data_IF_162850700950
#
_entry.id   IF_162850700950
#
_cell.length_a   1.000
_cell.length_b   1.000
_cell.length_c   1.000
_cell.angle_alpha   90.00
_cell.angle_beta   90.00
_cell.angle_gamma   90.00
#
_symmetry.space_group_name_H-M   'P 1'
#
loop_
_entity.id
_entity.type
_entity.pdbx_description
1 polymer ?
#
# COMPACT_ATOMS: atom_id res chain seq x y z
N UNK A 1 -33.90 90.16 23.48
CA UNK A 1 -35.79 90.50 23.75
C UNK A 1 -36.10 90.43 22.04
N UNK A 2 -36.91 89.64 21.63
CA UNK A 2 -38.30 89.10 22.20
C UNK A 2 -38.37 88.15 22.29
N UNK A 3 -39.50 87.61 22.89
CA UNK A 3 -40.45 86.54 23.29
C UNK A 3 -40.84 85.49 22.07
N UNK A 4 -41.05 83.73 21.68
CA UNK A 4 -41.50 83.58 21.08
C UNK A 4 -42.84 83.30 21.87
N UNK A 5 -44.41 82.83 21.26
CA UNK A 5 -45.58 82.97 21.99
C UNK A 5 -45.91 81.08 21.47
N UNK A 6 -46.69 80.54 22.75
CA UNK A 6 -46.87 79.12 22.96
C UNK A 6 -47.98 79.12 22.39
N UNK A 7 -48.17 77.92 21.50
CA UNK A 7 -49.93 77.89 21.02
C UNK A 7 -50.39 76.79 21.65
N UNK A 8 -51.33 76.40 22.55
CA UNK A 8 -52.01 75.52 23.21
C UNK A 8 -52.77 74.25 22.06
N UNK A 9 -52.71 72.95 22.48
CA UNK A 9 -53.51 72.22 21.94
C UNK A 9 -54.41 71.26 22.72
N UNK A 10 -55.67 70.56 22.29
CA UNK A 10 -56.54 70.41 22.82
C UNK A 10 -56.55 68.85 22.85
N UNK A 11 -56.92 67.90 23.60
CA UNK A 11 -57.14 66.74 23.40
C UNK A 11 -58.61 66.08 22.21
N UNK A 12 -57.99 64.68 21.80
CA UNK A 12 -59.50 64.07 21.21
C UNK A 12 -59.99 62.94 22.20
N UNK A 13 -61.73 63.00 21.74
CA UNK A 13 -62.66 62.01 22.06
C UNK A 13 -62.82 61.06 21.38
N UNK A 14 -62.93 59.75 22.38
CA UNK A 14 -63.07 58.59 21.67
C UNK A 14 -64.76 58.01 22.16
N UNK A 15 -64.88 56.93 21.17
CA UNK A 15 -66.34 56.63 21.54
C UNK A 15 -66.32 54.73 21.64
N UNK A 16 -67.18 54.62 22.33
CA UNK A 16 -67.75 53.35 23.17
C UNK A 16 -68.29 52.32 22.26
N UNK A 17 -68.38 50.92 21.89
CA UNK A 17 -69.00 49.59 21.69
C UNK A 17 -69.77 48.49 22.26
N UNK A 18 -70.39 48.19 21.87
CA UNK A 18 -71.92 47.59 22.52
C UNK A 18 -71.43 46.42 21.92
N UNK A 19 -71.77 45.27 22.69
CA UNK A 19 -71.70 43.65 22.68
C UNK A 19 -73.49 43.28 22.72
N UNK A 20 -73.03 41.53 21.65
CA UNK A 20 -74.32 40.71 21.57
C UNK A 20 -74.44 39.42 21.95
N UNK A 21 -75.04 38.41 21.98
CA UNK A 21 -74.47 36.88 22.19
C UNK A 21 -74.76 36.45 21.25
N UNK A 22 -74.45 35.03 20.90
CA UNK A 22 -74.99 33.79 20.08
C UNK A 22 -75.41 32.78 20.58
N UNK A 23 -76.69 32.09 20.33
CA UNK A 23 -76.77 30.99 20.52
C UNK A 23 -75.89 29.68 20.09
N UNK A 24 -76.19 28.45 20.26
CA UNK A 24 -75.28 27.51 19.66
C UNK A 24 -76.26 25.84 19.17
N UNK A 25 -75.98 25.70 18.09
CA UNK A 25 -76.82 24.43 17.49
C UNK A 25 -76.29 23.43 17.56
N UNK A 26 -76.81 22.01 17.88
CA UNK A 26 -76.40 20.59 17.48
C UNK A 26 -76.16 19.99 16.66
N UNK A 27 -75.12 19.13 16.13
CA UNK A 27 -74.84 18.91 14.99
C UNK A 27 -75.36 17.25 15.14
N UNK A 28 -75.72 16.88 14.07
CA UNK A 28 -76.37 15.01 13.38
C UNK A 28 -75.56 13.89 13.56
N UNK A 29 -75.62 12.93 14.21
CA UNK A 29 -74.27 11.94 14.90
C UNK A 29 -73.10 11.45 13.85
N UNK A 30 -74.55 11.11 12.40
CA UNK A 30 -73.76 10.62 10.98
C UNK A 30 -72.62 11.46 10.44
N UNK A 31 -73.02 12.81 10.65
CA UNK A 31 -71.76 13.70 10.23
C UNK A 31 -70.99 13.94 10.72
N UNK A 32 -70.59 13.16 12.43
CA UNK A 32 -69.57 13.35 13.08
C UNK A 32 -68.80 12.93 13.00
N UNK A 33 -69.60 11.32 12.67
CA UNK A 33 -68.49 10.25 12.19
C UNK A 33 -67.85 9.93 11.02
N UNK A 34 -67.76 10.70 9.89
CA UNK A 34 -67.74 10.73 8.74
C UNK A 34 -66.15 11.70 9.34
N UNK A 35 -66.28 12.32 9.72
CA UNK A 35 -65.72 13.67 10.00
C UNK A 35 -64.17 13.10 10.70
N UNK A 36 -64.86 12.14 11.85
CA UNK A 36 -63.86 11.18 12.60
C UNK A 36 -62.89 10.45 11.76
N UNK A 37 -63.82 9.76 10.86
CA UNK A 37 -62.80 8.81 9.92
C UNK A 37 -61.57 9.31 8.85
N UNK A 38 -62.47 10.61 8.04
CA UNK A 38 -61.61 11.38 7.27
C UNK A 38 -60.17 11.76 7.99
N UNK A 39 -60.44 12.40 9.17
CA UNK A 39 -59.84 13.03 10.20
C UNK A 39 -58.49 11.61 10.60
N UNK A 40 -58.90 10.46 11.05
CA UNK A 40 -58.31 9.57 11.18
C UNK A 40 -57.57 8.98 10.00
N UNK A 41 -57.71 9.12 8.84
CA UNK A 41 -57.22 8.55 7.53
C UNK A 41 -56.04 8.98 7.35
N UNK A 42 -56.55 10.83 7.11
CA UNK A 42 -55.26 11.48 7.35
C UNK A 42 -54.28 11.52 8.45
N UNK A 43 -54.62 11.94 9.27
CA UNK A 43 -53.24 11.79 10.71
C UNK A 43 -52.77 10.19 9.81
N UNK A 44 -53.25 8.87 9.62
CA UNK A 44 -52.93 7.81 9.75
C UNK A 44 -51.79 7.90 8.16
N UNK A 45 -52.22 8.86 6.92
CA UNK A 45 -50.99 9.12 5.75
C UNK A 45 -50.58 9.79 6.45
N UNK A 46 -50.38 10.76 7.05
CA UNK A 46 -49.31 11.45 7.28
C UNK A 46 -48.15 10.72 8.41
N UNK A 47 -48.66 10.71 9.17
CA UNK A 47 -47.81 9.56 10.09
C UNK A 47 -47.21 8.45 9.33
N UNK A 48 -48.18 7.54 8.21
CA UNK A 48 -46.87 7.07 7.10
C UNK A 48 -46.24 7.29 6.57
N UNK A 49 -46.55 8.67 6.17
CA UNK A 49 -45.25 9.53 5.60
C UNK A 49 -44.15 10.07 5.96
N UNK A 50 -44.47 10.67 7.09
CA UNK A 50 -43.52 11.13 8.33
C UNK A 50 -42.06 10.07 8.98
N UNK A 51 -42.73 8.06 8.90
CA UNK A 51 -42.13 7.10 9.17
C UNK A 51 -41.38 6.83 8.00
N UNK A 52 -42.10 6.64 6.67
CA UNK A 52 -41.22 6.27 5.59
C UNK A 52 -39.77 7.03 5.72
N UNK A 53 -39.94 8.46 5.49
CA UNK A 53 -39.02 9.80 5.63
C UNK A 53 -38.20 9.04 6.52
N UNK A 54 -38.03 9.18 7.56
CA UNK A 54 -37.50 8.85 8.86
C UNK A 54 -36.62 7.19 8.85
N UNK A 55 -37.83 6.17 8.24
CA UNK A 55 -37.03 5.04 8.01
C UNK A 55 -36.07 4.90 6.73
N UNK A 56 -36.18 5.96 5.35
CA UNK A 56 -35.26 6.18 4.86
C UNK A 56 -34.21 6.98 4.77
N UNK A 57 -34.24 8.01 5.76
CA UNK A 57 -33.00 8.89 7.06
C UNK A 57 -31.81 7.78 7.47
N UNK A 58 -32.84 6.74 7.80
CA UNK A 58 -31.28 5.98 8.43
C UNK A 58 -30.92 4.58 7.61
N UNK A 59 -31.72 4.49 6.66
CA UNK A 59 -30.93 3.34 5.54
C UNK A 59 -29.87 4.47 4.79
N UNK A 60 -30.27 5.90 4.35
CA UNK A 60 -29.02 7.20 3.89
C UNK A 60 -28.09 6.49 5.06
N UNK A 61 -27.89 7.04 6.17
CA UNK A 61 -27.23 7.07 7.22
C UNK A 61 -25.88 5.78 7.17
N UNK A 62 -26.84 5.02 6.71
CA UNK A 62 -26.72 3.16 6.68
C UNK A 62 -25.63 3.14 5.96
N UNK A 63 -26.22 3.47 4.35
CA UNK A 63 -25.13 3.15 3.13
C UNK A 63 -23.81 4.38 3.53
N UNK A 64 -24.17 5.28 3.36
CA UNK A 64 -22.68 6.17 4.18
C UNK A 64 -21.55 6.05 5.06
N UNK A 65 -21.98 5.41 6.00
CA UNK A 65 -21.20 5.03 6.99
C UNK A 65 -20.91 3.40 6.82
N UNK A 66 -21.45 2.44 5.67
CA UNK A 66 -20.88 1.51 5.35
C UNK A 66 -20.02 1.68 3.99
N UNK A 67 -20.19 2.86 3.01
CA UNK A 67 -19.30 3.27 2.19
C UNK A 67 -17.96 3.91 2.81
N UNK A 68 -17.92 4.59 3.59
CA UNK A 68 -16.82 5.39 4.56
C UNK A 68 -16.34 4.00 4.99
N UNK A 69 -16.47 3.07 5.84
CA UNK A 69 -15.61 1.91 6.14
C UNK A 69 -15.28 1.42 5.31
N UNK A 70 -15.91 1.17 3.96
CA UNK A 70 -14.79 0.35 2.90
C UNK A 70 -14.15 1.22 2.32
N UNK A 71 -14.10 2.70 2.24
CA UNK A 71 -13.14 3.51 1.58
C UNK A 71 -12.04 3.88 2.86
N UNK A 72 -12.12 3.31 4.27
CA UNK A 72 -11.70 3.58 4.86
C UNK A 72 -10.47 2.19 5.33
N UNK A 73 -11.03 1.02 5.11
CA UNK A 73 -10.48 -0.54 4.43
C UNK A 73 -9.79 -0.39 3.20
N UNK A 74 -10.25 0.25 2.41
CA UNK A 74 -9.32 0.04 1.12
C UNK A 74 -8.25 0.68 1.07
N UNK A 75 -8.16 2.19 1.56
CA UNK A 75 -7.16 2.99 1.86
C UNK A 75 -5.61 2.35 2.77
N UNK A 76 -6.40 1.56 4.04
CA UNK A 76 -5.39 0.80 5.04
C UNK A 76 -5.12 -0.14 4.10
N UNK A 77 -5.35 -1.05 3.82
CA UNK A 77 -4.72 -1.97 2.56
C UNK A 77 -4.11 -1.56 1.96
N UNK A 78 -4.05 -0.14 1.01
CA UNK A 78 -3.40 0.02 0.04
C UNK A 78 -1.92 0.40 0.86
N UNK A 79 -2.11 1.53 2.31
CA UNK A 79 -0.96 1.83 2.94
C UNK A 79 -0.12 0.55 3.21
N UNK A 80 -0.86 -0.45 3.68
CA UNK A 80 -0.60 -1.28 4.17
C UNK A 80 0.52 -2.24 3.35
N UNK A 81 0.22 -2.18 2.09
CA UNK A 81 0.69 -2.56 1.14
C UNK A 81 1.42 -2.08 0.48
N UNK A 82 2.13 -0.66 0.64
CA UNK A 82 3.41 0.24 0.24
C UNK A 82 3.88 0.01 1.24
N UNK A 83 3.67 -0.22 2.20
CA UNK A 83 4.66 -0.30 3.61
C UNK A 83 5.66 -1.78 3.68
N UNK A 84 5.04 -2.87 2.98
CA UNK A 84 6.22 -3.97 2.79
C UNK A 84 7.53 -3.36 2.38
N UNK A 85 8.02 -3.29 2.58
CA UNK A 85 9.64 -2.63 2.36
C UNK A 85 10.40 -3.94 2.74
N UNK A 86 10.89 -4.86 1.83
CA UNK A 86 12.22 -5.93 2.54
C UNK A 86 12.81 -5.14 3.34
N UNK A 87 13.31 -5.64 4.26
CA UNK A 87 14.32 -5.09 4.98
C UNK A 87 15.53 -6.00 4.23
N UNK A 88 16.09 -5.25 3.66
CA UNK A 88 17.64 -5.65 2.75
C UNK A 88 18.90 -5.43 3.57
N UNK A 89 18.68 -6.08 4.78
CA UNK A 89 19.97 -6.93 5.84
C UNK A 89 20.31 -7.38 5.27
N UNK A 90 22.04 -6.86 4.96
CA UNK A 90 23.02 -8.03 4.51
C UNK A 90 23.39 -8.89 5.68
N UNK A 91 23.71 -9.97 4.92
CA UNK A 91 24.22 -11.39 5.92
C UNK A 91 25.49 -11.99 4.95
N UNK A 92 25.89 -13.11 5.86
CA UNK A 92 27.02 -14.35 5.62
C UNK A 92 26.19 -15.39 5.75
N UNK A 93 26.12 -15.70 4.28
CA UNK A 93 25.49 -17.19 4.29
C UNK A 93 26.08 -18.22 4.86
N UNK A 94 25.67 -19.25 6.01
CA UNK A 94 26.28 -20.63 5.84
C UNK A 94 26.29 -21.68 4.48
N UNK A 95 27.55 -22.22 4.40
CA UNK A 95 27.61 -23.19 3.15
C UNK A 95 26.38 -23.90 2.62
N UNK A 96 25.61 -24.34 3.71
CA UNK A 96 24.25 -25.40 3.18
C UNK A 96 22.89 -24.73 2.80
N UNK A 97 23.37 -23.43 3.56
CA UNK A 97 21.92 -22.54 3.59
C UNK A 97 21.81 -22.10 1.80
N UNK A 98 23.21 -21.15 1.58
CA UNK A 98 23.01 -20.79 0.02
C UNK A 98 23.09 -22.21 -0.84
N UNK A 99 23.89 -23.54 -0.08
CA UNK A 99 23.18 -24.40 -1.67
C UNK A 99 21.78 -24.36 -1.57
N UNK A 100 21.51 -24.83 -0.80
CA UNK A 100 19.91 -24.88 -0.60
C UNK A 100 18.96 -23.51 -1.61
N UNK A 101 19.48 -22.36 -1.23
CA UNK A 101 19.22 -21.43 -1.74
C UNK A 101 19.37 -21.27 -2.82
N UNK A 102 20.33 -21.13 -3.48
CA UNK A 102 20.57 -21.21 -4.88
C UNK A 102 20.05 -22.45 -5.85
N UNK A 103 19.92 -24.23 -5.36
CA UNK A 103 19.05 -24.89 -5.99
C UNK A 103 17.78 -24.95 -5.97
N UNK A 104 17.01 -24.68 -4.70
CA UNK A 104 15.73 -23.73 -5.01
C UNK A 104 15.60 -22.31 -6.34
N UNK A 105 16.48 -21.65 -6.63
CA UNK A 105 16.45 -20.76 -7.41
C UNK A 105 16.80 -21.18 -9.24
N UNK A 106 16.98 -22.58 -8.82
CA UNK A 106 17.22 -23.63 -10.07
C UNK A 106 18.88 -23.60 -10.87
N UNK A 107 19.51 -22.78 -10.50
CA UNK A 107 21.08 -22.31 -10.84
C UNK A 107 21.86 -23.41 -12.00
N UNK A 108 20.95 -24.34 -11.22
CA UNK A 108 21.85 -25.20 -11.98
C UNK A 108 21.52 -25.83 -13.44
N UNK A 109 20.36 -25.62 -13.67
CA UNK A 109 19.70 -25.14 -15.21
C UNK A 109 19.74 -24.30 -16.08
N UNK A 110 21.01 -23.57 -15.55
CA UNK A 110 21.51 -22.42 -16.17
C UNK A 110 22.66 -22.52 -16.63
N UNK A 111 23.01 -22.89 -17.87
CA UNK A 111 23.94 -22.97 -19.20
C UNK A 111 24.82 -24.19 -18.56
N UNK A 112 26.57 -24.07 -18.36
CA UNK A 112 27.10 -25.21 -18.14
C UNK A 112 27.29 -25.40 -16.95
N UNK A 113 27.26 -23.98 -15.57
CA UNK A 113 27.42 -24.30 -14.28
C UNK A 113 26.69 -24.62 -13.48
N UNK A 114 27.87 -26.10 -12.49
CA UNK A 114 27.05 -26.78 -11.67
C UNK A 114 26.77 -26.01 -10.23
N UNK A 115 26.21 -26.55 -9.37
CA UNK A 115 25.39 -26.06 -8.04
C UNK A 115 27.19 -25.70 -7.44
N UNK A 116 28.28 -26.69 -7.75
CA UNK A 116 29.73 -26.81 -6.84
C UNK A 116 30.26 -25.96 -7.76
N UNK A 117 29.75 -24.81 -9.13
CA UNK A 117 30.44 -24.00 -9.86
C UNK A 117 29.89 -22.72 -8.99
N UNK A 118 29.07 -22.57 -8.90
CA UNK A 118 28.11 -21.44 -7.95
C UNK A 118 28.56 -21.34 -6.70
N UNK A 119 28.61 -22.26 -5.93
CA UNK A 119 29.57 -22.01 -4.46
C UNK A 119 30.67 -22.33 -4.43
N UNK A 120 31.59 -22.21 -5.02
CA UNK A 120 32.79 -21.86 -5.09
C UNK A 120 33.17 -20.59 -6.13
N UNK A 121 32.51 -19.98 -6.77
CA UNK A 121 32.27 -18.62 -7.08
C UNK A 121 32.10 -17.70 -5.71
N UNK A 122 30.98 -17.79 -5.04
CA UNK A 122 30.25 -17.41 -4.79
C UNK A 122 31.39 -17.02 -2.93
N UNK A 123 32.11 -18.48 -2.59
CA UNK A 123 33.10 -18.83 -1.59
C UNK A 123 34.53 -17.48 -2.10
N UNK A 124 34.86 -17.69 -3.27
CA UNK A 124 36.15 -17.14 -3.69
C UNK A 124 35.96 -15.71 -3.96
N UNK A 125 34.86 -15.28 -4.25
CA UNK A 125 34.74 -13.91 -4.29
C UNK A 125 34.16 -13.12 -3.19
N UNK A 126 33.38 -13.23 -2.52
CA UNK A 126 32.77 -13.05 -0.91
C UNK A 126 32.97 -13.85 -0.22
N UNK A 127 33.42 -14.57 0.19
CA UNK A 127 33.40 -15.49 1.43
C UNK A 127 31.90 -15.74 1.79
N UNK A 128 30.62 -15.42 1.01
CA UNK A 128 29.52 -16.05 1.26
C UNK A 128 28.70 -14.44 1.66
N UNK A 129 29.56 -13.54 1.81
CA UNK A 129 28.99 -12.72 2.59
C UNK A 129 28.43 -11.35 1.38
N UNK A 130 26.77 -11.38 1.39
CA UNK A 130 26.33 -10.29 0.68
C UNK A 130 26.67 -8.87 0.69
N UNK A 131 26.95 -8.81 1.81
CA UNK A 131 27.55 -6.95 1.81
C UNK A 131 28.92 -7.27 1.24
N UNK A 132 29.41 -7.43 0.66
CA UNK A 132 30.95 -7.83 -0.06
C UNK A 132 30.69 -6.51 -0.45
N UNK A 133 31.69 -6.03 -0.55
CA UNK A 133 32.27 -4.43 -1.86
C UNK A 133 33.99 -4.57 -2.02
N UNK A 134 34.21 -4.39 -3.24
CA UNK A 134 35.52 -4.31 -3.56
C UNK A 134 35.73 -3.24 -4.49
N UNK A 135 36.39 -2.01 -4.04
CA UNK A 135 36.78 -1.12 -5.25
C UNK A 135 38.13 -1.37 -5.46
N UNK A 136 37.83 -0.96 -6.84
CA UNK A 136 38.65 -1.66 -8.12
C UNK A 136 39.73 -0.05 -8.75
N UNK A 137 41.05 -0.41 -8.74
CA UNK A 137 42.03 0.87 -9.27
C UNK A 137 41.55 1.55 -10.31
N UNK A 138 40.87 1.05 -11.27
CA UNK A 138 39.74 1.29 -12.34
C UNK A 138 38.94 2.13 -11.75
N UNK A 139 38.55 2.19 -10.74
CA UNK A 139 37.41 3.24 -10.12
C UNK A 139 36.23 2.73 -10.09
N UNK A 140 35.81 1.53 -11.10
CA UNK A 140 34.41 0.42 -10.38
C UNK A 140 34.45 -0.35 -8.88
N UNK A 141 33.26 -0.96 -9.32
CA UNK A 141 33.34 -1.47 -7.35
C UNK A 141 32.40 -2.49 -7.66
N UNK A 142 33.21 -3.67 -7.00
CA UNK A 142 32.53 -5.05 -7.34
C UNK A 142 31.44 -5.41 -5.85
N UNK A 143 29.97 -5.60 -6.25
CA UNK A 143 28.61 -5.95 -5.35
C UNK A 143 28.43 -7.20 -5.18
N UNK A 144 28.45 -7.60 -4.04
CA UNK A 144 27.47 -8.74 -3.36
C UNK A 144 28.28 -9.97 -3.53
N UNK A 145 27.60 -10.51 -3.25
CA UNK A 145 27.90 -12.33 -3.11
C UNK A 145 28.67 -12.53 -4.25
N UNK A 146 28.45 -12.47 -5.34
CA UNK A 146 29.12 -12.70 -6.41
C UNK A 146 30.37 -11.51 -7.19
N UNK A 147 30.81 -10.51 -6.50
CA UNK A 147 31.48 -9.42 -6.44
C UNK A 147 30.58 -8.64 -8.17
N UNK A 148 29.85 -8.41 -8.38
CA UNK A 148 29.42 -7.75 -9.79
C UNK A 148 30.36 -6.57 -10.20
N UNK A 149 30.43 -6.57 -10.84
CA UNK A 149 31.63 -5.05 -11.27
C UNK A 149 30.24 -3.95 -11.97
N UNK A 150 30.57 -2.61 -11.38
CA UNK A 150 29.48 -1.64 -11.44
C UNK A 150 30.11 -0.91 -12.82
N UNK A 151 31.31 -1.07 -13.24
CA UNK A 151 31.84 -1.05 -14.98
C UNK A 151 30.32 -1.42 -15.76
N UNK A 152 30.05 -2.65 -15.68
CA UNK A 152 29.62 -3.07 -16.83
C UNK A 152 27.89 -3.60 -16.42
N UNK A 153 27.62 -4.20 -15.16
CA UNK A 153 26.37 -4.85 -14.70
C UNK A 153 25.74 -3.93 -13.35
N UNK A 154 25.92 -2.98 -13.32
CA UNK A 154 25.02 -2.36 -12.76
C UNK A 154 25.40 -0.84 -12.35
N UNK A 155 24.28 -0.10 -11.65
CA UNK A 155 24.81 1.56 -11.41
C UNK A 155 24.73 1.62 -10.07
N UNK A 156 25.70 2.36 -9.97
CA UNK A 156 26.35 2.99 -8.17
C UNK A 156 26.46 4.36 -8.89
N UNK A 157 26.08 4.89 -9.15
CA UNK A 157 25.65 6.60 -9.75
C UNK A 157 27.05 6.97 -10.60
N UNK A 158 28.06 6.08 -10.87
CA UNK A 158 29.03 6.55 -11.93
C UNK A 158 28.95 5.80 -13.52
N UNK A 159 29.41 6.23 -14.17
CA UNK A 159 29.83 6.24 -15.42
C UNK A 159 30.00 4.84 -15.53
N UNK A 160 28.48 3.71 -15.99
CA UNK A 160 28.85 2.16 -16.34
C UNK A 160 27.89 1.50 -17.09
N UNK A 161 27.96 0.69 -18.15
CA UNK A 161 26.94 0.22 -19.15
C UNK A 161 25.54 -0.07 -18.13
N UNK A 162 25.59 -0.86 -16.90
CA UNK A 162 24.56 -0.92 -15.88
C UNK A 162 23.56 -1.87 -17.13
N UNK A 163 24.18 -3.61 -17.85
CA UNK A 163 23.74 -4.14 -18.19
C UNK A 163 22.46 -5.06 -17.88
N UNK A 164 22.53 -5.21 -16.59
CA UNK A 164 21.36 -6.13 -15.49
C UNK A 164 20.32 -4.97 -15.39
N UNK A 165 20.43 -3.51 -15.56
CA UNK A 165 19.72 -2.75 -15.20
C UNK A 165 18.75 -2.60 -13.78
N UNK A 166 19.82 -2.86 -12.91
CA UNK A 166 19.41 -2.51 -11.55
C UNK A 166 20.21 -1.45 -10.90
N UNK A 167 19.96 -1.13 -9.52
CA UNK A 167 21.39 -0.43 -9.15
C UNK A 167 22.68 -1.55 -8.09
N UNK A 168 23.63 -1.15 -8.06
CA UNK A 168 24.80 -1.86 -7.04
C UNK A 168 23.96 -2.12 -5.73
N UNK A 169 23.28 -1.28 -5.39
CA UNK A 169 22.46 -1.47 -3.66
C UNK A 169 21.62 -2.89 -3.72
N UNK A 170 21.05 -2.88 -4.97
CA UNK A 170 20.00 -4.40 -5.08
C UNK A 170 21.00 -5.70 -4.65
N UNK A 171 22.32 -5.18 -4.86
CA UNK A 171 23.10 -6.71 -4.62
C UNK A 171 23.39 -6.81 -3.37
N UNK A 172 23.40 -6.00 -2.11
CA UNK A 172 23.58 -6.02 -0.95
C UNK A 172 22.72 -6.64 -0.52
N UNK A 173 21.52 -7.17 -0.34
CA UNK A 173 20.57 -7.81 0.42
C UNK A 173 20.73 -9.08 1.11
N UNK A 174 20.27 -9.20 2.12
CA UNK A 174 20.20 -10.83 2.39
C UNK A 174 19.02 -11.89 0.89
N UNK A 175 18.26 -11.34 0.10
CA UNK A 175 17.53 -11.80 -0.73
C UNK A 175 18.71 -11.29 -1.73
N UNK A 176 19.22 -12.66 -2.22
CA UNK A 176 19.85 -12.87 -3.46
C UNK A 176 18.96 -13.09 -4.74
N UNK A 177 17.99 -13.00 -5.37
CA UNK A 177 17.26 -13.52 -6.13
C UNK A 177 18.25 -11.90 -7.66
N UNK A 178 18.10 -10.80 -7.34
CA UNK A 178 19.21 -9.45 -8.14
C UNK A 178 20.19 -10.11 -8.37
N UNK A 179 20.69 -10.48 -7.06
CA UNK A 179 22.18 -10.89 -7.56
C UNK A 179 22.72 -12.27 -8.49
N UNK A 180 21.75 -13.50 -8.26
CA UNK A 180 21.62 -14.44 -8.72
C UNK A 180 21.26 -14.02 -10.45
N UNK A 181 20.17 -13.29 -10.81
CA UNK A 181 19.39 -13.14 -11.91
C UNK A 181 21.02 -12.56 -12.71
N UNK A 182 21.53 -11.06 -12.25
CA UNK A 182 22.11 -10.74 -12.95
C UNK A 182 23.55 -11.64 -12.99
N UNK A 183 23.85 -12.53 -12.04
CA UNK A 183 24.96 -13.24 -12.60
C UNK A 183 24.74 -14.35 -13.51
N UNK A 184 23.33 -14.73 -13.47
CA UNK A 184 23.32 -15.47 -14.93
C UNK A 184 23.48 -14.96 -16.12
N UNK A 185 23.02 -13.45 -16.18
CA UNK A 185 22.68 -12.74 -17.46
C UNK A 185 24.61 -12.96 -17.71
N UNK A 186 25.79 -12.62 -16.80
CA UNK A 186 27.01 -12.58 -16.71
C UNK A 186 27.61 -14.19 -17.46
N UNK A 187 26.94 -14.98 -16.69
CA UNK A 187 27.29 -16.45 -16.87
C UNK A 187 26.86 -16.55 -18.75
N UNK A 188 26.03 -16.11 -19.17
CA UNK A 188 25.73 -15.96 -20.65
C UNK A 188 26.47 -15.77 -21.17
N UNK A 189 26.78 -14.42 -21.22
CA UNK A 189 27.71 -13.82 -22.03
C UNK A 189 29.11 -13.98 -22.24
N UNK A 190 29.71 -14.18 -21.04
CA UNK A 190 30.97 -14.65 -20.79
C UNK A 190 31.42 -15.88 -19.99
N UNK A 191 30.37 -16.47 -19.26
CA UNK A 191 31.12 -17.73 -18.99
C UNK A 191 31.66 -17.65 -17.43
N UNK A 192 32.02 -18.41 -16.57
CA UNK A 192 32.24 -18.57 -15.47
C UNK A 192 34.10 -17.54 -15.26
N UNK A 193 34.47 -17.58 -17.17
CA UNK A 193 36.06 -17.11 -16.84
C UNK A 193 35.56 -15.32 -16.04
N UNK A 194 34.62 -14.86 -16.48
CA UNK A 194 34.50 -13.73 -16.05
C UNK A 194 35.23 -13.31 -14.50
N UNK A 195 35.04 -14.02 -13.75
CA UNK A 195 35.18 -14.30 -12.62
C UNK A 195 36.69 -14.30 -12.51
N UNK A 196 37.70 -13.86 -11.77
CA UNK A 196 38.98 -14.11 -11.42
C UNK A 196 38.94 -14.43 -10.21
N UNK A 197 38.23 -14.84 -9.00
CA UNK A 197 38.12 -15.20 -8.13
C UNK A 197 37.76 -17.14 -8.26
N UNK A 198 37.00 -17.37 -9.25
CA UNK A 198 36.49 -18.16 -9.74
C UNK A 198 38.10 -19.66 -10.60
N UNK A 199 38.54 -18.21 -11.38
CA UNK A 199 39.47 -19.29 -12.25
C UNK A 199 40.60 -19.07 -11.85
N UNK A 200 41.07 -18.32 -10.25
CA UNK A 200 41.98 -19.05 -9.31
C UNK A 200 41.75 -20.13 -8.20
N UNK A 201 40.39 -20.33 -7.75
CA UNK A 201 40.31 -20.82 -6.81
C UNK A 201 39.37 -22.33 -7.34
N UNK A 202 38.65 -22.28 -8.20
CA UNK A 202 37.72 -23.25 -8.41
C UNK A 202 37.64 -23.93 -9.84
N UNK A 203 38.44 -23.37 -11.17
CA UNK A 203 38.30 -23.84 -12.56
C UNK A 203 39.51 -25.63 -12.18
N UNK A 204 38.79 -26.44 -12.68
CA UNK A 204 39.34 -27.59 -13.00
C UNK A 204 39.58 -28.43 -11.81
N UNK A 205 38.85 -28.13 -10.41
CA UNK A 205 38.70 -28.65 -9.41
C UNK A 205 37.66 -29.55 -9.35
N UNK A 206 37.82 -30.41 -8.79
CA UNK A 206 36.55 -30.96 -8.02
C UNK A 206 35.75 -29.96 -6.88
N UNK A 207 34.43 -29.83 -7.33
CA UNK A 207 33.87 -29.18 -6.55
C UNK A 207 33.11 -29.64 -5.66
N UNK A 208 32.27 -31.19 -5.96
CA UNK A 208 31.99 -31.43 -4.72
C UNK A 208 31.56 -31.51 -3.64
N UNK A 209 32.75 -31.49 -2.90
CA UNK A 209 33.04 -30.77 -1.35
C UNK A 209 32.23 -29.54 -1.11
N UNK A 210 31.64 -28.60 -2.25
CA UNK A 210 31.06 -27.38 -1.65
C UNK A 210 29.53 -27.30 -1.38
N UNK A 211 29.33 -29.01 -2.01
CA UNK A 211 27.53 -29.10 -1.41
C UNK A 211 27.41 -30.43 -1.12
N UNK A 212 28.76 -30.95 -0.55
CA UNK A 212 28.72 -32.69 0.03
C UNK A 212 28.22 -32.20 1.49
N UNK A 213 27.35 -33.10 1.68
CA UNK A 213 26.12 -32.51 3.03
C UNK A 213 25.06 -32.13 3.23
N UNK A 214 25.10 -31.50 2.19
CA UNK A 214 23.97 -30.52 2.15
C UNK A 214 22.24 -30.30 2.60
N UNK A 215 22.36 -31.90 1.67
CA UNK A 215 20.64 -32.55 2.05
C UNK A 215 19.52 -31.63 1.12
N UNK A 216 20.14 -31.69 -0.67
CA UNK A 216 19.15 -31.16 -1.21
C UNK A 216 17.57 -31.74 -1.19
N UNK A 217 16.97 -30.78 -1.11
CA UNK A 217 15.17 -31.52 -1.10
C UNK A 217 14.89 -31.49 -3.12
N UNK A 218 14.51 -32.28 -3.17
CA UNK A 218 13.94 -32.22 -4.91
C UNK A 218 13.17 -31.06 -5.00
#
# INVERSE_FOLDING_TARGET
MVRSAFLTIAPPHVPHAHKQATTCRRVPPAAAVVVVVVYKSRVRTEQREAERERRAAVVGNQKESLAMAFRSFAMCALVASLCVVPQTRAKVFARCDLAKTLHAMGVESFGKASLGDWMCLAFAESSYNTAATHPNPNGSTDYGIFQINSKWWCDNGTKGHNACKIKCSELLGSDITESVTCAKLVLKEQGLEAWDGWKAKCRGKDLSAYVQGCKLSP
#
